data_IF_405221536546
#
_entry.id   IF_405221536546
#
_cell.length_a   1.000
_cell.length_b   1.000
_cell.length_c   1.000
_cell.angle_alpha   90.00
_cell.angle_beta   90.00
_cell.angle_gamma   90.00
#
_symmetry.space_group_name_H-M   'P 1'
#
loop_
_entity.id
_entity.type
_entity.pdbx_description
1 polymer ?
#
# COMPACT_ATOMS: atom_id res chain seq x y z
N UNK A 1 70.57 18.72 29.51
CA UNK A 1 69.10 19.54 28.68
C UNK A 1 68.65 17.65 28.12
N UNK A 2 67.31 17.36 28.45
CA UNK A 2 66.97 16.10 28.46
C UNK A 2 65.87 16.51 28.08
N UNK A 3 65.46 15.96 26.31
CA UNK A 3 64.55 16.48 25.35
C UNK A 3 63.25 15.42 25.46
N UNK A 4 62.29 15.79 26.25
CA UNK A 4 61.31 14.77 26.22
C UNK A 4 60.52 14.39 24.90
N UNK A 5 60.66 13.63 24.23
CA UNK A 5 59.77 13.93 22.81
C UNK A 5 58.32 12.69 23.28
N UNK A 6 57.46 13.14 23.23
CA UNK A 6 56.18 12.98 23.42
C UNK A 6 55.48 12.80 21.81
N UNK A 7 55.59 11.58 21.76
CA UNK A 7 54.81 11.57 20.15
C UNK A 7 52.87 10.62 20.97
N UNK A 8 52.49 11.76 20.13
CA UNK A 8 50.78 11.62 20.18
C UNK A 8 50.21 10.80 19.23
N UNK A 9 50.11 9.49 19.58
CA UNK A 9 49.63 8.73 18.28
C UNK A 9 48.00 9.04 18.02
N UNK A 10 47.62 9.77 17.24
CA UNK A 10 46.16 10.11 16.73
C UNK A 10 45.28 8.65 15.95
N UNK A 11 44.66 8.15 16.60
CA UNK A 11 44.03 6.81 15.87
C UNK A 11 42.90 7.66 15.21
N UNK A 12 42.77 7.97 14.12
CA UNK A 12 41.57 8.36 13.13
C UNK A 12 40.47 7.29 13.09
N UNK A 13 39.11 7.38 14.47
CA UNK A 13 38.68 5.79 13.69
C UNK A 13 37.66 6.64 12.53
N UNK A 14 37.57 5.93 11.57
CA UNK A 14 36.91 6.28 10.29
C UNK A 14 36.11 5.11 10.95
N UNK A 15 34.67 5.92 10.93
CA UNK A 15 33.59 5.22 11.17
C UNK A 15 32.64 4.93 9.64
N UNK A 16 33.28 3.87 8.91
CA UNK A 16 31.93 3.70 8.20
C UNK A 16 30.80 3.44 8.26
N UNK A 17 29.75 4.62 7.88
CA UNK A 17 28.49 4.70 8.34
C UNK A 17 27.69 3.54 7.13
N UNK A 18 27.94 2.29 7.31
CA UNK A 18 27.11 1.25 6.70
C UNK A 18 25.85 2.46 6.42
N UNK A 19 25.78 3.09 5.32
CA UNK A 19 24.08 2.93 5.17
C UNK A 19 23.49 2.01 4.59
N UNK A 20 21.99 2.13 5.83
CA UNK A 20 21.49 0.69 5.41
C UNK A 20 20.91 0.80 3.79
N UNK A 21 20.24 -0.28 3.46
CA UNK A 21 20.45 -0.89 2.05
C UNK A 21 18.91 -1.15 1.71
N UNK A 22 18.22 -1.37 3.08
CA UNK A 22 16.78 -1.16 3.11
C UNK A 22 16.29 -0.03 4.18
N UNK A 23 15.16 0.15 4.63
CA UNK A 23 14.61 1.50 5.25
C UNK A 23 15.02 1.22 6.52
N UNK A 24 14.81 2.28 7.45
CA UNK A 24 15.10 1.98 8.74
C UNK A 24 14.37 1.32 9.70
N UNK A 25 14.65 0.87 10.41
CA UNK A 25 13.72 -0.80 11.43
C UNK A 25 12.99 -1.97 10.45
N UNK A 26 13.57 -1.88 9.34
CA UNK A 26 13.35 -2.51 8.58
C UNK A 26 13.63 -4.33 8.35
N UNK A 27 13.54 -5.18 8.57
CA UNK A 27 13.78 -6.61 8.42
C UNK A 27 13.10 -7.45 7.27
N UNK A 28 13.28 -7.74 6.73
CA UNK A 28 15.10 -8.41 6.77
C UNK A 28 15.59 -7.14 6.31
N UNK A 29 16.72 -6.91 7.12
CA UNK A 29 17.85 -5.98 6.61
C UNK A 29 19.02 -6.48 5.72
N UNK A 30 19.54 -5.65 4.79
CA UNK A 30 21.08 -5.68 4.14
C UNK A 30 21.81 -4.73 3.95
N UNK A 31 22.83 -4.72 4.00
CA UNK A 31 23.79 -3.81 4.21
C UNK A 31 24.90 -3.33 3.07
N UNK A 32 24.05 -4.57 1.79
CA UNK A 32 24.61 -4.37 0.49
C UNK A 32 23.49 -3.95 -0.16
N UNK A 33 23.87 -2.96 -1.00
CA UNK A 33 23.69 -2.27 -2.10
C UNK A 33 23.12 -3.32 -3.49
N UNK A 34 21.57 -3.60 -3.57
CA UNK A 34 21.10 -3.59 -4.87
C UNK A 34 21.30 -2.70 -6.11
N UNK A 35 22.31 -2.61 -7.23
CA UNK A 35 22.13 -1.82 -8.30
C UNK A 35 20.88 -1.46 -8.75
N UNK A 36 19.69 -0.31 -8.73
CA UNK A 36 18.41 -0.57 -9.21
C UNK A 36 19.21 0.55 -10.00
N UNK A 37 18.05 0.31 -11.64
CA UNK A 37 18.24 2.05 -12.45
C UNK A 37 16.43 1.74 -13.02
N UNK A 38 16.02 3.16 -12.64
CA UNK A 38 14.84 3.54 -13.85
C UNK A 38 15.59 4.47 -14.99
N UNK A 39 15.47 4.14 -15.69
CA UNK A 39 15.92 4.65 -17.35
C UNK A 39 17.35 4.52 -16.75
N UNK A 40 18.13 6.20 -17.35
CA UNK A 40 18.98 6.43 -16.85
C UNK A 40 19.17 7.30 -15.10
N UNK A 41 18.47 6.76 -14.45
CA UNK A 41 18.67 7.22 -12.92
C UNK A 41 18.88 6.00 -12.22
N UNK A 42 20.04 6.23 -11.47
CA UNK A 42 20.46 5.36 -10.59
C UNK A 42 19.75 5.31 -9.25
N UNK A 43 19.34 4.72 -8.76
CA UNK A 43 18.47 4.44 -7.48
C UNK A 43 19.47 4.32 -6.47
N UNK A 44 19.20 5.71 -5.60
CA UNK A 44 20.44 5.91 -4.35
C UNK A 44 19.31 5.30 -2.82
N UNK A 45 19.63 4.54 -1.88
CA UNK A 45 18.60 4.37 -0.88
C UNK A 45 17.98 5.30 -0.08
N UNK A 46 16.70 5.51 -0.53
CA UNK A 46 16.21 6.31 0.60
C UNK A 46 15.92 7.79 -0.35
N UNK A 47 15.68 7.68 -1.48
CA UNK A 47 15.84 8.91 -2.95
C UNK A 47 14.18 8.43 -3.11
N UNK A 48 13.43 10.24 -3.24
CA UNK A 48 12.35 9.94 -3.38
C UNK A 48 12.11 10.29 -5.02
N UNK A 49 11.05 9.67 -5.65
CA UNK A 49 10.90 9.60 -7.29
C UNK A 49 9.72 10.00 -7.66
N UNK A 50 9.35 10.73 -8.71
CA UNK A 50 8.05 11.06 -9.06
C UNK A 50 7.72 9.89 -9.62
N UNK A 51 6.18 9.63 -9.43
CA UNK A 51 5.56 8.38 -10.04
C UNK A 51 5.69 8.50 -11.32
N UNK A 52 5.41 9.52 -12.16
CA UNK A 52 5.98 9.32 -13.76
C UNK A 52 7.17 8.11 -14.12
N UNK A 53 8.29 8.64 -13.08
CA UNK A 53 9.52 8.05 -13.71
C UNK A 53 9.77 6.34 -13.49
N UNK A 54 8.66 5.83 -12.85
CA UNK A 54 8.29 4.47 -12.39
C UNK A 54 7.67 3.67 -12.94
N UNK A 55 6.70 4.71 -14.06
CA UNK A 55 6.04 3.36 -15.17
C UNK A 55 6.83 2.00 -15.57
N UNK A 56 7.73 2.49 -16.28
CA UNK A 56 8.67 0.87 -16.48
C UNK A 56 9.52 0.47 -15.44
N UNK A 57 8.99 -0.90 -15.28
CA UNK A 57 9.84 -1.87 -14.19
C UNK A 57 11.31 -1.24 -14.52
N UNK A 58 12.43 -1.69 -13.08
CA UNK A 58 13.65 -1.17 -13.22
C UNK A 58 14.57 -2.46 -13.75
N UNK A 59 15.68 -1.69 -14.13
CA UNK A 59 16.97 -2.40 -14.48
C UNK A 59 17.66 -2.66 -13.45
N UNK A 60 18.46 -4.01 -13.37
CA UNK A 60 19.10 -4.50 -11.79
C UNK A 60 20.51 -4.86 -12.87
N UNK A 61 21.39 -3.66 -13.39
CA UNK A 61 22.71 -3.93 -13.97
C UNK A 61 23.65 -5.08 -13.39
N UNK A 62 23.77 -5.22 -14.10
CA UNK A 62 25.05 -6.83 -13.57
C UNK A 62 24.82 -7.67 -12.43
N UNK A 63 23.84 -8.59 -13.02
CA UNK A 63 23.34 -9.59 -12.33
C UNK A 63 23.78 -11.34 -12.08
N UNK A 64 24.43 -11.20 -11.59
CA UNK A 64 24.61 -12.62 -11.77
C UNK A 64 24.11 -13.16 -10.14
N UNK A 65 24.14 -12.17 -9.29
CA UNK A 65 23.38 -12.14 -7.50
C UNK A 65 23.03 -11.17 -7.62
N UNK A 66 21.73 -10.42 -7.38
CA UNK A 66 20.80 -11.67 -6.85
C UNK A 66 20.07 -12.63 -8.27
N UNK A 67 19.87 -13.67 -7.79
CA UNK A 67 19.15 -14.47 -8.83
C UNK A 67 17.65 -14.24 -9.34
N UNK A 68 17.28 -13.91 -7.91
CA UNK A 68 15.87 -13.33 -8.05
C UNK A 68 15.60 -12.11 -6.72
N UNK A 69 14.70 -11.25 -7.34
CA UNK A 69 14.52 -9.45 -6.80
C UNK A 69 12.79 -9.74 -6.69
N UNK A 70 12.97 -9.23 -5.12
CA UNK A 70 10.95 -8.94 -4.65
C UNK A 70 11.08 -7.75 -4.73
N UNK A 71 10.37 -6.90 -5.45
CA UNK A 71 9.49 -5.42 -5.33
C UNK A 71 8.46 -5.33 -4.07
N UNK A 72 8.32 -4.57 -2.94
CA UNK A 72 7.22 -4.54 -1.75
C UNK A 72 7.07 -3.21 -1.22
N UNK A 73 5.80 -2.58 -1.30
CA UNK A 73 5.61 -1.31 -0.78
C UNK A 73 5.05 -1.75 0.98
N UNK A 74 5.69 -1.13 1.50
CA UNK A 74 5.58 -1.23 3.13
C UNK A 74 4.71 -0.41 3.61
N UNK A 75 3.83 0.44 3.10
CA UNK A 75 3.23 1.48 3.24
C UNK A 75 1.73 1.78 2.88
N UNK A 76 1.32 0.15 1.93
CA UNK A 76 0.42 0.52 1.15
C UNK A 76 -1.11 -0.33 2.19
N UNK A 77 -2.17 0.73 2.49
CA UNK A 77 -2.71 1.85 1.40
C UNK A 77 -2.39 3.22 1.77
N UNK A 78 -2.07 3.39 3.00
CA UNK A 78 -2.18 4.65 3.61
C UNK A 78 -1.30 5.74 3.79
N UNK A 79 0.22 4.71 4.11
CA UNK A 79 1.23 5.05 4.88
C UNK A 79 0.77 4.90 6.79
N UNK A 80 1.32 5.50 7.24
CA UNK A 80 1.18 5.52 8.96
C UNK A 80 0.05 5.97 9.19
N UNK A 81 -0.89 6.13 8.17
CA UNK A 81 -2.49 6.38 8.64
C UNK A 81 -3.22 5.16 8.53
N UNK A 82 -2.79 4.07 7.21
CA UNK A 82 -3.39 2.85 7.30
C UNK A 82 -2.29 1.92 6.78
N UNK A 83 -1.49 0.81 7.03
CA UNK A 83 -0.96 -0.29 6.54
C UNK A 83 -1.71 -1.43 6.15
N UNK A 84 -3.20 -1.95 6.03
CA UNK A 84 -3.45 -2.80 6.42
C UNK A 84 -3.63 -3.99 4.97
N UNK A 85 -2.85 -3.33 3.68
CA UNK A 85 -2.40 -4.38 2.83
C UNK A 85 -0.70 -4.08 2.97
N UNK A 86 -0.43 -3.84 3.58
CA UNK A 86 1.29 -3.95 3.54
C UNK A 86 1.93 -5.31 4.19
N UNK A 87 2.92 -6.03 3.47
CA UNK A 87 3.71 -5.42 2.20
C UNK A 87 3.00 -5.51 0.99
N UNK A 88 2.71 -4.93 0.33
CA UNK A 88 2.30 -4.96 -1.30
C UNK A 88 3.23 -5.53 -2.11
N UNK A 89 2.95 -6.79 -2.64
CA UNK A 89 4.04 -6.99 -3.96
C UNK A 89 3.84 -6.57 -5.40
N UNK A 90 4.69 -5.53 -5.41
CA UNK A 90 4.85 -4.66 -6.69
C UNK A 90 5.41 -6.04 -7.82
N UNK A 91 6.31 -6.38 -7.55
CA UNK A 91 6.94 -7.42 -8.60
C UNK A 91 8.09 -8.39 -8.49
N UNK A 92 8.04 -9.47 -8.77
CA UNK A 92 8.91 -10.65 -8.45
C UNK A 92 9.39 -10.90 -9.87
N UNK A 93 10.44 -11.30 -10.38
CA UNK A 93 11.95 -10.99 -11.13
C UNK A 93 12.59 -12.20 -10.72
N UNK A 94 13.35 -12.77 -11.83
CA UNK A 94 14.20 -13.35 -11.90
C UNK A 94 15.11 -13.11 -12.86
N UNK A 95 16.36 -14.31 -13.28
CA UNK A 95 17.10 -13.94 -14.25
C UNK A 95 16.85 -14.60 -15.63
N UNK A 96 15.60 -15.10 -15.64
CA UNK A 96 15.04 -15.38 -16.94
C UNK A 96 13.67 -15.72 -16.93
N UNK A 97 12.66 -15.17 -16.26
CA UNK A 97 11.64 -15.07 -16.21
C UNK A 97 10.97 -14.02 -14.86
N UNK A 98 9.62 -13.45 -14.70
CA UNK A 98 8.85 -12.57 -14.30
C UNK A 98 7.43 -12.94 -13.97
N UNK A 99 7.69 -14.03 -12.54
CA UNK A 99 6.91 -14.59 -12.28
C UNK A 99 5.66 -13.92 -11.85
N UNK A 100 6.15 -12.63 -11.05
CA UNK A 100 5.36 -11.78 -10.80
C UNK A 100 5.35 -9.83 -11.55
N UNK A 101 4.68 -9.85 -12.14
CA UNK A 101 4.06 -8.76 -13.31
C UNK A 101 4.21 -7.58 -12.73
N UNK A 102 5.33 -6.78 -13.12
CA UNK A 102 5.41 -5.07 -12.40
C UNK A 102 4.48 -4.28 -12.72
N UNK A 103 4.05 -3.85 -11.34
CA UNK A 103 2.96 -2.56 -10.93
C UNK A 103 3.68 -1.43 -10.51
N UNK A 104 3.83 -0.21 -11.33
CA UNK A 104 3.96 1.00 -10.90
C UNK A 104 3.55 1.45 -9.32
N UNK A 105 4.76 1.68 -8.85
CA UNK A 105 4.12 2.81 -7.52
C UNK A 105 3.06 3.61 -7.53
N UNK A 106 1.44 3.64 -7.17
CA UNK A 106 1.30 3.98 -7.10
C UNK A 106 0.54 5.07 -5.82
N UNK A 107 0.74 5.22 -4.99
CA UNK A 107 0.65 6.01 -3.82
C UNK A 107 -0.47 6.36 -3.38
N UNK A 108 -2.01 6.17 -2.89
CA UNK A 108 -3.45 6.84 -3.02
C UNK A 108 -2.70 8.50 -2.99
N UNK A 109 -3.76 9.35 -3.24
CA UNK A 109 -3.81 11.01 -3.25
C UNK A 109 -4.14 11.14 -1.72
N UNK A 110 -3.22 12.01 -1.27
CA UNK A 110 -2.87 12.24 0.00
C UNK A 110 -2.78 11.28 1.28
N UNK A 111 -2.38 10.36 0.77
CA UNK A 111 -0.92 9.58 1.37
C UNK A 111 -0.44 10.38 1.32
N UNK A 112 0.78 9.65 3.11
CA UNK A 112 2.30 10.23 3.21
C UNK A 112 2.99 9.36 1.84
N UNK A 113 4.35 9.57 2.04
CA UNK A 113 5.53 8.73 0.99
C UNK A 113 5.19 7.25 1.76
N UNK A 114 4.99 6.43 0.44
CA UNK A 114 5.19 5.16 0.48
C UNK A 114 6.89 4.63 0.49
N UNK A 115 7.06 3.72 0.91
CA UNK A 115 8.74 3.22 1.45
C UNK A 115 8.10 2.12 0.02
N UNK A 116 9.03 1.91 -1.16
CA UNK A 116 9.44 1.02 -1.65
C UNK A 116 10.75 -0.03 -1.47
N UNK A 117 11.01 -1.38 -1.20
CA UNK A 117 11.96 -2.21 -0.78
C UNK A 117 12.07 -3.07 -1.70
N UNK A 118 13.42 -2.78 -2.28
CA UNK A 118 13.72 -3.73 -3.53
C UNK A 118 14.65 -5.22 -2.48
N UNK A 119 14.56 -6.02 -2.48
CA UNK A 119 15.25 -7.67 -2.07
C UNK A 119 15.53 -8.62 -2.69
N UNK A 120 17.20 -8.28 -2.87
CA UNK A 120 17.86 -9.48 -3.92
C UNK A 120 18.72 -11.01 -3.51
N UNK A 121 17.96 -11.76 -3.84
CA UNK A 121 17.95 -13.38 -3.34
C UNK A 121 18.84 -14.26 -4.12
N UNK A 122 20.30 -15.16 -3.53
CA UNK A 122 20.28 -15.66 -4.29
C UNK A 122 19.66 -17.38 -4.67
N UNK A 123 19.21 -17.51 -5.53
CA UNK A 123 18.43 -19.18 -5.80
C UNK A 123 19.74 -19.95 -5.51
N UNK A 124 19.80 -20.82 -4.81
CA UNK A 124 20.75 -21.72 -4.45
C UNK A 124 21.13 -22.67 -5.34
N UNK A 125 22.39 -23.24 -5.47
CA UNK A 125 23.47 -23.20 -6.52
C UNK A 125 23.23 -24.27 -7.91
N UNK A 126 21.62 -24.93 -7.62
CA UNK A 126 21.03 -25.32 -9.51
C UNK A 126 20.44 -24.09 -10.49
N UNK A 127 21.38 -23.37 -11.26
CA UNK A 127 20.88 -22.56 -12.01
C UNK A 127 20.49 -23.49 -13.42
N UNK A 128 20.41 -24.91 -13.03
CA UNK A 128 20.00 -25.67 -14.21
C UNK A 128 18.15 -25.60 -14.10
N UNK A 129 17.80 -25.56 -12.60
CA UNK A 129 16.46 -25.69 -12.72
C UNK A 129 15.50 -23.91 -12.72
N UNK A 130 14.55 -23.64 -13.99
CA UNK A 130 13.91 -22.96 -13.99
C UNK A 130 13.76 -22.17 -12.82
N UNK A 131 13.16 -21.11 -12.10
CA UNK A 131 12.97 -21.01 -10.94
C UNK A 131 11.71 -21.15 -11.20
N UNK A 132 10.23 -21.50 -10.20
CA UNK A 132 9.18 -21.95 -10.10
C UNK A 132 8.95 -21.57 -8.73
N UNK A 133 7.33 -20.25 -9.06
CA UNK A 133 6.93 -19.92 -8.28
C UNK A 133 6.56 -20.76 -7.11
N UNK A 134 6.63 -20.62 -5.35
CA UNK A 134 6.35 -21.35 -4.80
C UNK A 134 4.88 -21.78 -4.59
N UNK A 135 4.57 -23.23 -4.13
CA UNK A 135 3.13 -23.29 -3.12
C UNK A 135 2.50 -22.59 -2.49
N UNK A 136 1.61 -22.04 -2.73
CA UNK A 136 0.95 -20.90 -2.42
C UNK A 136 0.97 -19.61 -2.62
N UNK A 137 1.73 -19.32 -3.57
CA UNK A 137 1.91 -17.84 -4.19
C UNK A 137 1.64 -17.83 -5.29
N UNK A 138 0.97 -18.90 -6.19
CA UNK A 138 0.46 -18.81 -7.52
C UNK A 138 -0.21 -17.40 -8.06
N UNK A 139 -0.96 -17.18 -7.07
CA UNK A 139 -2.34 -16.15 -7.32
C UNK A 139 -1.73 -14.84 -7.38
N UNK A 140 -0.56 -14.91 -6.70
CA UNK A 140 0.50 -13.24 -6.39
C UNK A 140 0.84 -12.70 -8.00
N UNK A 141 0.71 -13.27 -8.89
CA UNK A 141 0.61 -12.49 -10.38
C UNK A 141 -0.78 -12.51 -10.61
N UNK A 142 -1.93 -13.09 -10.27
CA UNK A 142 -2.85 -13.28 -10.81
C UNK A 142 -4.21 -11.74 -10.56
N UNK A 143 -4.37 -11.51 -9.12
CA UNK A 143 -5.09 -10.68 -8.98
C UNK A 143 -4.40 -9.41 -7.61
N UNK A 144 -4.83 -8.41 -7.48
CA UNK A 144 -4.32 -7.32 -6.17
C UNK A 144 -4.75 -8.57 -4.90
N UNK A 145 -5.68 -8.89 -4.31
CA UNK A 145 -5.37 -10.18 -3.49
C UNK A 145 -4.76 -10.82 -3.56
N UNK A 146 -4.27 -11.38 -4.41
CA UNK A 146 -2.68 -12.26 -4.23
C UNK A 146 -1.19 -11.38 -3.82
N UNK A 147 -1.24 -10.01 -4.22
CA UNK A 147 -0.34 -9.32 -3.91
C UNK A 147 -0.32 -8.29 -2.49
N UNK A 148 -1.61 -8.25 -2.00
CA UNK A 148 -1.51 -7.23 -0.34
C UNK A 148 -1.12 -8.48 0.82
N UNK A 149 -0.68 -7.73 2.13
CA UNK A 149 -0.36 -8.34 2.79
C UNK A 149 0.48 -9.55 2.48
N UNK A 150 1.23 -9.53 1.88
CA UNK A 150 2.41 -10.29 1.11
C UNK A 150 3.35 -11.00 2.22
N UNK A 151 3.11 -12.59 2.61
CA UNK A 151 4.14 -13.22 3.61
C UNK A 151 5.82 -13.33 2.93
N UNK A 152 6.52 -12.43 3.26
CA UNK A 152 7.64 -12.77 2.67
C UNK A 152 8.35 -14.07 3.46
N UNK A 153 8.34 -13.87 4.76
CA UNK A 153 8.82 -15.08 5.21
C UNK A 153 8.51 -16.63 4.60
N UNK A 154 7.47 -16.78 4.47
CA UNK A 154 6.69 -17.69 3.95
C UNK A 154 7.06 -18.24 2.65
N UNK A 155 7.49 -16.99 2.11
CA UNK A 155 7.70 -17.06 0.76
C UNK A 155 9.37 -17.46 0.85
N UNK A 156 10.29 -16.98 1.31
CA UNK A 156 11.36 -17.13 1.59
C UNK A 156 11.86 -18.53 2.20
N UNK A 157 11.25 -19.02 2.88
CA UNK A 157 10.89 -20.35 3.30
C UNK A 157 10.84 -21.28 2.65
N UNK A 158 9.29 -20.99 1.74
CA UNK A 158 9.31 -21.90 0.44
C UNK A 158 9.68 -21.85 -1.01
N UNK A 159 10.64 -21.29 -1.02
CA UNK A 159 11.21 -21.00 -2.20
C UNK A 159 13.11 -21.13 -2.00
N UNK A 160 13.27 -21.53 -0.69
CA UNK A 160 14.33 -22.01 -0.24
C UNK A 160 15.09 -21.09 0.19
N UNK A 161 14.82 -19.74 0.08
CA UNK A 161 15.83 -18.62 -0.12
C UNK A 161 16.22 -18.04 1.60
N UNK A 162 17.46 -17.67 2.04
CA UNK A 162 17.33 -17.25 3.24
C UNK A 162 18.08 -15.59 3.06
N UNK A 163 17.19 -15.02 3.65
CA UNK A 163 17.23 -13.36 3.86
C UNK A 163 17.82 -12.63 2.26
N UNK A 164 17.74 -11.41 2.16
CA UNK A 164 18.49 -10.58 1.03
C UNK A 164 19.78 -10.29 0.84
N UNK A 165 20.64 -10.66 -0.32
CA UNK A 165 22.06 -10.44 -0.04
C UNK A 165 22.05 -9.11 -0.38
N UNK A 166 21.31 -9.04 -1.07
CA UNK A 166 21.08 -7.12 -1.52
C UNK A 166 20.18 -6.23 -1.24
N UNK A 167 20.16 -5.38 -0.89
CA UNK A 167 18.88 -4.31 -1.48
C UNK A 167 19.07 -3.10 -1.74
N UNK A 168 17.47 -2.25 -1.77
CA UNK A 168 17.54 -1.00 -2.29
C UNK A 168 16.14 -0.36 -2.05
N UNK A 169 15.89 0.46 -1.62
CA UNK A 169 14.81 1.09 -1.66
C UNK A 169 14.52 2.77 -1.59
N UNK A 170 13.17 2.95 -2.17
CA UNK A 170 13.22 4.52 -2.40
C UNK A 170 11.86 4.57 -1.84
N UNK A 171 11.09 6.14 -2.03
CA UNK A 171 10.14 6.64 -1.60
C UNK A 171 9.39 7.53 -2.74
N UNK A 172 8.08 7.51 -2.84
CA UNK A 172 7.04 7.76 -3.69
C UNK A 172 5.99 8.28 -2.82
N UNK A 173 5.66 9.63 -3.37
CA UNK A 173 4.65 10.75 -3.16
C UNK A 173 3.52 10.43 -3.71
N UNK A 174 2.17 10.56 -3.10
CA UNK A 174 1.46 10.29 -3.60
C UNK A 174 1.07 11.42 -4.40
N UNK A 175 0.90 11.68 -5.71
CA UNK A 175 0.38 12.39 -6.37
C UNK A 175 -0.83 13.98 -6.12
N UNK A 176 -0.17 14.96 -5.82
CA UNK A 176 -0.89 15.62 -4.93
C UNK A 176 -1.87 16.20 -6.02
N UNK A 177 -3.48 16.06 -6.00
CA UNK A 177 -4.53 16.38 -6.22
C UNK A 177 -4.21 17.68 -6.95
N UNK A 178 -4.13 18.22 -8.45
CA UNK A 178 -4.09 19.56 -9.03
C UNK A 178 -4.93 20.26 -8.49
N UNK A 179 -4.79 20.65 -7.47
CA UNK A 179 -5.99 22.34 -7.55
C UNK A 179 -6.00 22.89 -8.52
N UNK A 180 -7.31 22.89 -8.96
CA UNK A 180 -7.91 23.63 -9.82
C UNK A 180 -7.76 25.08 -9.76
N UNK A 181 -6.90 25.79 -10.21
CA UNK A 181 -6.66 27.30 -9.86
C UNK A 181 -7.44 28.15 -9.48
N UNK A 182 -7.40 28.79 -8.16
CA UNK A 182 -8.30 29.31 -7.49
C UNK A 182 -8.93 30.65 -8.27
N UNK A 183 -10.51 30.24 -8.24
CA UNK A 183 -11.59 31.13 -8.49
C UNK A 183 -12.29 31.55 -7.16
N UNK A 184 -12.03 32.35 -6.44
CA UNK A 184 -13.17 32.64 -5.48
C UNK A 184 -14.67 32.23 -5.54
N UNK A 185 -14.68 31.16 -4.69
CA UNK A 185 -16.10 30.64 -4.76
C UNK A 185 -16.87 32.47 -3.95
N UNK A 186 -17.42 32.38 -4.58
CA UNK A 186 -19.16 33.18 -4.02
C UNK A 186 -19.62 33.13 -2.37
N UNK A 187 -19.33 33.65 -1.83
CA UNK A 187 -20.43 33.67 -0.38
C UNK A 187 -22.01 33.66 -1.09
N UNK A 188 -22.61 32.24 -0.72
CA UNK A 188 -24.01 32.04 -0.31
C UNK A 188 -24.40 32.16 0.50
N UNK A 189 -24.68 33.50 1.26
CA UNK A 189 -25.62 34.10 2.40
C UNK A 189 -26.62 32.88 2.37
N UNK A 190 -27.32 32.48 3.77
CA UNK A 190 -28.39 31.26 3.82
C UNK A 190 -29.61 31.98 4.09
N UNK A 191 -30.65 31.32 3.84
CA UNK A 191 -31.87 31.90 4.34
C UNK A 191 -32.53 30.31 3.89
N UNK A 192 -33.44 29.81 4.78
CA UNK A 192 -35.02 29.07 4.45
C UNK A 192 -34.93 27.73 5.21
N UNK A 193 -35.55 27.65 6.72
CA UNK A 193 -35.94 26.69 7.02
C UNK A 193 -37.18 26.21 6.85
N UNK A 194 -37.47 25.32 6.24
CA UNK A 194 -38.58 25.04 6.31
C UNK A 194 -38.70 23.51 7.10
N UNK A 195 -39.50 23.65 8.19
CA UNK A 195 -39.89 22.60 9.41
C UNK A 195 -41.34 21.74 8.72
N UNK A 196 -41.47 20.98 8.39
CA UNK A 196 -42.36 19.68 8.26
C UNK A 196 -42.19 19.01 9.22
N UNK A 197 -43.46 19.14 10.23
CA UNK A 197 -43.40 17.97 11.19
C UNK A 197 -44.99 16.97 10.77
N UNK A 198 -44.55 15.87 10.98
CA UNK A 198 -45.18 14.47 11.74
C UNK A 198 -44.71 13.08 11.59
N UNK A 199 -44.67 12.52 12.62
CA UNK A 199 -44.03 11.09 12.83
C UNK A 199 -44.31 9.88 12.11
N UNK A 200 -43.50 9.11 11.81
CA UNK A 200 -43.42 7.52 11.83
C UNK A 200 -42.18 7.16 12.36
N UNK A 201 -42.58 5.87 12.81
CA UNK A 201 -41.84 4.79 13.49
C UNK A 201 -40.61 4.59 12.87
N UNK A 202 -39.49 4.90 13.16
CA UNK A 202 -38.22 4.18 12.62
C UNK A 202 -37.18 5.06 12.33
N UNK A 203 -36.41 5.52 13.43
CA UNK A 203 -35.40 6.54 13.32
C UNK A 203 -34.20 6.42 11.93
N UNK A 204 -34.08 7.24 11.10
CA UNK A 204 -33.20 7.10 10.22
C UNK A 204 -31.93 7.97 10.74
N UNK A 205 -30.75 6.97 10.79
CA UNK A 205 -29.34 7.65 11.39
C UNK A 205 -29.33 8.20 10.15
N UNK A 206 -29.02 9.22 9.57
CA UNK A 206 -28.41 9.74 8.36
C UNK A 206 -26.76 10.06 8.69
N UNK A 207 -25.83 8.80 8.74
CA UNK A 207 -24.62 9.35 9.08
C UNK A 207 -23.53 9.49 7.67
N UNK A 208 -22.87 10.88 7.90
CA UNK A 208 -22.41 11.18 6.50
C UNK A 208 -22.25 12.33 6.49
N UNK A 209 -21.36 13.39 7.79
CA UNK A 209 -20.59 14.30 7.03
C UNK A 209 -20.03 14.51 6.21
N UNK A 210 -20.00 14.83 5.16
CA UNK A 210 -19.15 14.88 3.68
C UNK A 210 -19.19 14.82 2.31
N UNK A 211 -20.60 13.39 2.25
CA UNK A 211 -20.70 13.42 1.09
C UNK A 211 -21.80 14.23 0.58
N UNK A 212 -20.99 14.82 -0.81
CA UNK A 212 -22.48 15.16 -1.59
C UNK A 212 -23.40 14.50 -2.06
N UNK A 213 -24.66 14.37 -2.01
CA UNK A 213 -25.63 13.78 -2.66
C UNK A 213 -26.27 12.55 -2.36
N UNK A 214 -25.65 12.04 -1.25
CA UNK A 214 -26.50 10.77 -0.50
C UNK A 214 -25.44 10.17 0.02
N UNK A 215 -26.49 9.98 1.76
CA UNK A 215 -25.27 9.97 2.93
C UNK A 215 -25.78 8.47 2.87
N UNK A 216 -24.64 7.61 3.52
CA UNK A 216 -24.69 5.74 3.99
C UNK A 216 -25.77 5.46 5.12
N UNK A 217 -26.55 4.74 4.56
CA UNK A 217 -28.01 4.27 5.70
C UNK A 217 -27.11 3.52 6.47
N UNK A 218 -26.91 4.04 8.08
CA UNK A 218 -26.25 3.37 9.32
C UNK A 218 -27.96 2.93 9.37
N UNK A 219 -28.15 1.08 10.04
CA UNK A 219 -29.15 0.67 10.27
C UNK A 219 -29.03 0.47 12.03
N UNK A 220 -30.06 1.00 12.78
CA UNK A 220 -30.03 1.09 14.24
C UNK A 220 -29.68 -0.73 14.59
N UNK A 221 -28.84 0.22 15.99
CA UNK A 221 -28.73 -1.43 16.36
C UNK A 221 -29.20 -2.56 17.08
N UNK A 222 -30.66 -2.30 16.54
CA UNK A 222 -31.51 -3.43 17.15
C UNK A 222 -32.81 -3.95 16.32
N UNK A 223 -32.31 -3.56 14.73
CA UNK A 223 -33.17 -4.70 14.17
C UNK A 223 -32.45 -5.73 12.95
N UNK A 224 -30.82 -5.86 12.88
CA UNK A 224 -30.14 -6.38 12.59
C UNK A 224 -29.61 -7.54 13.83
N UNK A 225 -29.32 -9.03 13.25
CA UNK A 225 -28.52 -9.98 14.26
C UNK A 225 -26.89 -9.16 14.28
N UNK A 226 -25.90 -9.51 14.89
CA UNK A 226 -24.58 -8.51 15.19
C UNK A 226 -23.74 -10.17 14.69
N UNK A 227 -24.16 -10.83 13.34
CA UNK A 227 -23.57 -11.79 12.88
C UNK A 227 -22.92 -11.36 11.42
N UNK A 228 -22.03 -12.02 10.65
CA UNK A 228 -21.90 -11.57 9.17
C UNK A 228 -22.36 -11.38 8.19
N UNK A 229 -23.78 -12.07 8.42
CA UNK A 229 -24.64 -12.21 7.51
C UNK A 229 -25.61 -10.86 7.12
N UNK A 230 -25.56 -10.14 8.70
CA UNK A 230 -26.00 -9.29 8.50
C UNK A 230 -25.37 -7.74 8.20
N UNK A 231 -24.04 -7.87 8.44
CA UNK A 231 -22.87 -6.73 7.72
C UNK A 231 -22.86 -6.88 6.40
N UNK A 232 -22.85 -8.11 5.91
CA UNK A 232 -22.54 -8.20 4.28
C UNK A 232 -23.85 -8.14 3.57
N UNK A 233 -25.11 -7.89 4.49
CA UNK A 233 -26.64 -7.35 3.85
C UNK A 233 -26.54 -5.58 3.90
N UNK A 234 -26.26 -5.21 5.10
CA UNK A 234 -25.68 -3.72 4.50
C UNK A 234 -24.83 -3.46 3.82
N UNK A 235 -23.49 -4.16 3.64
CA UNK A 235 -22.92 -3.91 2.69
C UNK A 235 -23.29 -4.00 1.31
N UNK A 236 -24.01 -5.05 0.97
CA UNK A 236 -24.62 -5.12 -0.09
C UNK A 236 -25.30 -3.75 -1.34
N UNK A 237 -26.54 -3.97 0.58
CA UNK A 237 -27.06 -2.73 -0.05
C UNK A 237 -26.74 -1.30 -0.18
N UNK A 238 -25.48 -1.19 0.94
CA UNK A 238 -24.92 0.16 0.54
C UNK A 238 -24.03 0.15 -0.52
N UNK A 239 -23.61 -1.09 -1.23
CA UNK A 239 -22.97 -1.37 -2.58
C UNK A 239 -23.95 -1.18 -4.04
N UNK A 240 -25.59 -1.45 -3.49
CA UNK A 240 -26.20 -1.17 -4.55
C UNK A 240 -26.65 0.17 -4.84
N UNK A 241 -26.71 1.01 -3.62
CA UNK A 241 -26.64 2.45 -3.67
C UNK A 241 -24.84 2.93 -4.28
N UNK A 242 -24.56 2.63 -4.06
CA UNK A 242 -22.81 2.89 -4.98
C UNK A 242 -23.04 2.61 -6.16
N UNK A 243 -23.16 1.56 -6.99
CA UNK A 243 -23.24 1.13 -8.14
C UNK A 243 -24.38 1.83 -8.96
N UNK A 244 -25.54 2.19 -8.21
CA UNK A 244 -26.61 3.29 -9.43
C UNK A 244 -26.28 4.38 -9.33
N UNK A 245 -25.25 4.99 -8.51
CA UNK A 245 -25.15 6.63 -8.86
C UNK A 245 -24.41 6.44 -9.65
N UNK A 246 -24.21 7.72 -10.37
CA UNK A 246 -23.49 7.96 -11.66
C UNK A 246 -22.15 8.95 -11.20
N UNK A 247 -21.62 8.50 -10.53
CA UNK A 247 -20.18 9.24 -10.46
C UNK A 247 -18.68 9.99 -11.44
N UNK A 248 -18.98 11.05 -10.85
CA UNK A 248 -17.53 12.04 -11.22
C UNK A 248 -16.50 11.22 -11.02
N UNK A 249 -15.93 11.34 -12.15
CA UNK A 249 -14.48 11.20 -12.06
C UNK A 249 -13.56 11.28 -11.16
N UNK A 250 -13.81 12.55 -10.23
CA UNK A 250 -13.44 13.06 -9.20
C UNK A 250 -13.89 13.10 -7.74
N UNK A 251 -15.25 11.98 -7.96
CA UNK A 251 -15.63 11.16 -6.91
C UNK A 251 -15.26 9.67 -6.87
N UNK A 252 -14.87 9.16 -8.09
CA UNK A 252 -14.48 8.08 -8.36
C UNK A 252 -13.33 7.68 -7.76
N UNK A 253 -12.58 9.22 -7.65
CA UNK A 253 -11.30 8.59 -7.14
C UNK A 253 -11.14 8.94 -5.98
N UNK A 254 -12.17 8.85 -5.40
CA UNK A 254 -12.44 9.30 -4.03
C UNK A 254 -12.98 8.02 -2.95
N UNK A 255 -13.79 7.09 -4.05
CA UNK A 255 -14.49 6.07 -3.22
C UNK A 255 -13.76 5.21 -2.68
N UNK A 256 -12.12 4.84 -2.83
CA UNK A 256 -11.83 3.90 -2.07
C UNK A 256 -11.54 4.47 -0.63
N UNK A 257 -11.16 5.49 -0.29
CA UNK A 257 -11.47 6.24 0.77
C UNK A 257 -12.73 5.87 1.58
N UNK A 258 -13.29 6.55 0.78
CA UNK A 258 -14.92 6.57 1.60
C UNK A 258 -15.35 4.63 2.15
N UNK A 259 -15.45 3.75 1.28
CA UNK A 259 -15.18 2.19 1.42
C UNK A 259 -14.72 2.24 2.60
N UNK A 260 -13.67 3.00 2.72
CA UNK A 260 -12.68 2.67 4.17
C UNK A 260 -12.72 2.83 5.32
N UNK A 261 -13.73 4.42 5.25
CA UNK A 261 -14.21 5.03 6.13
C UNK A 261 -15.58 4.03 6.65
N UNK A 262 -16.52 4.06 5.76
CA UNK A 262 -17.87 2.85 6.12
C UNK A 262 -17.60 1.65 6.61
N UNK A 263 -16.64 0.79 6.29
CA UNK A 263 -16.10 -0.58 6.86
C UNK A 263 -15.76 0.03 8.11
N UNK A 264 -14.80 1.17 8.80
CA UNK A 264 -14.57 1.55 10.20
C UNK A 264 -15.03 1.44 10.86
N UNK A 265 -16.37 2.58 10.63
CA UNK A 265 -17.73 2.86 11.16
C UNK A 265 -18.46 2.16 11.58
N UNK A 266 -18.79 1.26 10.54
CA UNK A 266 -19.58 -0.16 10.53
C UNK A 266 -18.83 -1.13 11.72
N UNK A 267 -17.72 -1.04 12.06
CA UNK A 267 -16.76 -2.16 12.49
C UNK A 267 -17.59 -2.04 14.34
N UNK A 268 -17.46 -0.64 14.32
CA UNK A 268 -17.78 -0.88 16.12
C UNK A 268 -19.52 -0.92 15.99
N UNK A 269 -19.84 -0.95 14.89
CA UNK A 269 -20.99 -1.75 14.85
C UNK A 269 -21.54 -3.40 15.24
N UNK A 270 -20.36 -4.22 14.47
CA UNK A 270 -20.76 -5.64 13.93
C UNK A 270 -19.00 -6.30 14.56
N UNK A 271 -19.25 -6.92 15.46
CA UNK A 271 -18.68 -8.07 15.85
C UNK A 271 -17.56 -9.07 14.85
N UNK A 272 -16.89 -8.50 13.85
CA UNK A 272 -16.83 -9.38 13.15
C UNK A 272 -15.07 -9.14 13.21
N UNK A 273 -14.03 -10.38 12.48
CA UNK A 273 -13.13 -10.69 12.70
C UNK A 273 -11.89 -9.75 11.83
N UNK A 274 -10.81 -9.58 11.56
CA UNK A 274 -9.74 -8.47 10.84
C UNK A 274 -9.90 -9.68 9.52
N UNK A 275 -9.98 -10.33 9.46
CA UNK A 275 -9.64 -11.81 8.03
C UNK A 275 -11.13 -10.88 7.23
N UNK A 276 -12.34 -11.14 7.64
CA UNK A 276 -13.90 -10.92 7.48
C UNK A 276 -13.96 -9.77 7.01
N UNK A 277 -13.26 -8.93 7.40
CA UNK A 277 -12.79 -7.00 7.21
C UNK A 277 -12.43 -7.20 5.98
N UNK A 278 -11.05 -7.64 5.64
CA UNK A 278 -10.54 -7.38 4.32
C UNK A 278 -11.30 -7.90 3.22
N UNK A 279 -11.77 -9.33 3.29
CA UNK A 279 -12.86 -9.84 2.27
C UNK A 279 -13.94 -9.17 1.68
N UNK A 280 -14.53 -8.38 2.58
CA UNK A 280 -15.60 -7.56 2.80
C UNK A 280 -15.50 -6.00 1.83
N UNK A 281 -14.33 -5.60 2.14
CA UNK A 281 -14.08 -4.43 1.65
C UNK A 281 -13.43 -4.62 0.17
N UNK A 282 -12.74 -5.68 -0.17
CA UNK A 282 -12.17 -6.38 -1.14
C UNK A 282 -13.50 -6.75 -2.03
N UNK A 283 -14.34 -6.87 -1.81
CA UNK A 283 -15.74 -7.31 -2.60
C UNK A 283 -16.40 -6.15 -3.07
N UNK A 284 -16.57 -5.25 -1.94
CA UNK A 284 -16.78 -4.05 -2.16
C UNK A 284 -16.68 -2.76 -3.14
N UNK A 285 -14.77 -3.20 -3.35
CA UNK A 285 -13.74 -2.04 -4.18
C UNK A 285 -14.15 -2.62 -5.57
N UNK A 286 -14.22 -4.08 -5.36
CA UNK A 286 -14.33 -4.75 -6.82
C UNK A 286 -15.95 -4.67 -7.82
N UNK A 287 -16.71 -4.59 -6.85
CA UNK A 287 -17.95 -4.35 -7.77
C UNK A 287 -18.23 -2.65 -7.79
N UNK A 288 -17.52 -1.71 -7.20
CA UNK A 288 -17.47 -0.37 -7.42
C UNK A 288 -16.51 0.36 -8.79
N UNK A 289 -15.37 -1.31 -9.07
CA UNK A 289 -14.51 -0.93 -10.00
C UNK A 289 -14.92 -1.25 -11.44
N UNK A 290 -16.11 -2.07 -11.25
CA UNK A 290 -16.73 -3.10 -12.66
C UNK A 290 -17.64 -2.46 -13.05
#
# INVERSE_FOLDING_TARGET
>A
MRTNTIVALAAAMMVNLSTAQTPPNYEPASSTLLPVMYGNQTVKPGTNFPQPALLSKPSIPNAPSPALVIMLDLDAPLASANRSFSPLCHWIQTTTSEPVTYIPPQPPAGSADHRYVLLGYTLGNNSAVPFTMPKGFENTNGTLEGRVAFNLSGFEKAAGVTGPVAANWFTVSAEKVRGSNGTTAPQFEGRGVHQLTTPIAGSLLTVGRGIPGGGFQCYERRSLGKDKEDLKTVLLKNLDTLTQRNWTADERAQLPAYISIFVEEQQETFCITDGEKRRAMMEAWVAVAT
#
